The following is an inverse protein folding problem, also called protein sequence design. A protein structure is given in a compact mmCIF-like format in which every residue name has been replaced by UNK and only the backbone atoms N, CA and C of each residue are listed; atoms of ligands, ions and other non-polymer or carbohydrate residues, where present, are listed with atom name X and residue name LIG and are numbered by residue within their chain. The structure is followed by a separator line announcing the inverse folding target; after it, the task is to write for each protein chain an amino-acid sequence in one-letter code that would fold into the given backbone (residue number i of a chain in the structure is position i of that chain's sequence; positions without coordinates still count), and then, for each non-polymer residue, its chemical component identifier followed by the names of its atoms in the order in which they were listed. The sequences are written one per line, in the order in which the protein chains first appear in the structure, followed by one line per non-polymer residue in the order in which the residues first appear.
data_IF_542788002016
#
_entry.id   IF_542788002016
#
_cell.length_a   1.000
_cell.length_b   1.000
_cell.length_c   1.000
_cell.angle_alpha   90.00
_cell.angle_beta   90.00
_cell.angle_gamma   90.00
#
_symmetry.space_group_name_H-M   'P 1'
#
loop_
_entity.id
_entity.type
_entity.pdbx_description
1 polymer ?
#
# COMPACT_ATOMS: atom_id res chain seq x y z
N UNK A 1 -9.03 27.06 -25.69
CA UNK A 1 -8.44 25.50 -26.37
C UNK A 1 -7.73 25.14 -27.17
N UNK A 2 -8.53 25.45 -28.65
CA UNK A 2 -7.49 25.97 -29.91
C UNK A 2 -6.29 26.77 -29.51
N UNK A 3 -6.61 27.78 -28.82
CA UNK A 3 -5.40 28.80 -28.45
C UNK A 3 -4.39 28.27 -27.88
N UNK A 4 -4.20 27.46 -27.11
CA UNK A 4 -3.49 26.77 -26.36
C UNK A 4 -2.93 25.66 -27.13
N UNK A 5 -3.29 25.03 -27.96
CA UNK A 5 -2.94 24.27 -28.78
C UNK A 5 -1.70 24.47 -29.85
N UNK A 6 -2.28 25.61 -30.49
CA UNK A 6 -1.80 26.37 -31.55
C UNK A 6 -0.42 26.84 -31.26
N UNK A 7 -0.42 27.13 -30.12
CA UNK A 7 0.76 27.96 -29.44
C UNK A 7 1.62 26.62 -29.07
N UNK A 8 1.45 25.76 -29.24
CA UNK A 8 2.67 24.36 -29.37
C UNK A 8 2.65 23.63 -30.60
N UNK A 9 2.45 24.74 -31.40
CA UNK A 9 3.30 23.64 -32.56
C UNK A 9 4.55 23.84 -33.07
N UNK A 10 4.94 22.11 -32.62
CA UNK A 10 5.93 21.38 -32.76
C UNK A 10 5.98 21.17 -34.05
N UNK A 11 4.89 21.34 -34.73
CA UNK A 11 4.51 19.76 -36.06
C UNK A 11 3.92 18.73 -35.28
N UNK A 12 3.91 18.40 -34.25
CA UNK A 12 3.62 17.15 -33.57
C UNK A 12 2.01 17.30 -33.41
N UNK A 13 1.33 18.64 -33.19
CA UNK A 13 0.01 18.45 -32.96
C UNK A 13 -0.66 19.04 -33.49
N UNK A 14 -0.47 19.94 -34.48
CA UNK A 14 -0.73 21.16 -35.59
C UNK A 14 -1.72 20.54 -36.30
N UNK A 15 -1.55 19.56 -36.71
CA UNK A 15 -2.25 18.95 -37.48
C UNK A 15 -3.24 17.90 -37.10
N UNK A 16 -3.44 17.89 -35.47
CA UNK A 16 -4.41 17.03 -34.68
C UNK A 16 -5.71 18.13 -34.48
N UNK A 17 -5.30 19.72 -33.83
CA UNK A 17 -6.20 20.86 -33.56
C UNK A 17 -7.05 21.15 -34.69
N UNK A 18 -6.62 20.95 -36.03
CA UNK A 18 -7.11 20.77 -37.39
C UNK A 18 -8.31 20.06 -37.51
N UNK A 19 -8.03 18.69 -36.79
CA UNK A 19 -9.15 17.64 -37.12
C UNK A 19 -10.05 16.88 -36.15
N UNK A 20 -10.08 18.01 -35.06
CA UNK A 20 -10.96 17.50 -33.66
C UNK A 20 -12.18 17.06 -34.54
N UNK A 21 -13.02 16.49 -34.81
CA UNK A 21 -14.03 16.06 -35.30
C UNK A 21 -15.43 16.18 -34.03
N UNK A 22 -16.53 16.64 -34.76
CA UNK A 22 -17.54 16.20 -33.53
C UNK A 22 -18.16 15.66 -32.65
N UNK A 23 -17.24 14.10 -32.94
CA UNK A 23 -17.63 13.07 -32.48
C UNK A 23 -16.45 13.27 -30.85
N UNK A 24 -15.24 13.34 -31.30
CA UNK A 24 -14.52 13.93 -30.33
C UNK A 24 -14.31 15.24 -29.37
N UNK A 25 -15.44 16.06 -29.84
CA UNK A 25 -15.82 17.23 -29.06
C UNK A 25 -17.06 17.06 -28.13
N UNK A 26 -17.73 16.16 -28.81
CA UNK A 26 -19.06 15.68 -27.82
C UNK A 26 -18.32 14.77 -26.71
N UNK A 27 -16.97 13.93 -27.10
CA UNK A 27 -16.52 13.39 -25.39
C UNK A 27 -15.69 14.46 -24.62
N UNK A 28 -15.31 14.92 -24.95
CA UNK A 28 -14.15 16.26 -24.41
C UNK A 28 -15.56 17.21 -23.62
N UNK A 29 -16.12 17.43 -24.00
CA UNK A 29 -17.52 18.55 -23.47
C UNK A 29 -18.39 16.88 -22.04
N UNK A 30 -18.25 15.99 -22.32
CA UNK A 30 -19.32 14.98 -21.56
C UNK A 30 -19.03 15.64 -20.25
N UNK A 31 -20.13 15.12 -19.29
CA UNK A 31 -20.63 15.27 -18.35
C UNK A 31 -18.89 14.33 -17.19
N UNK A 32 -18.89 15.37 -15.96
CA UNK A 32 -17.62 15.71 -15.27
C UNK A 32 -18.39 14.51 -14.08
N UNK A 33 -19.58 13.40 -13.90
CA UNK A 33 -19.87 12.84 -12.60
C UNK A 33 -19.73 11.53 -13.84
N UNK A 34 -19.06 10.37 -13.12
CA UNK A 34 -19.30 8.90 -13.53
C UNK A 34 -17.94 8.50 -14.23
N UNK A 35 -18.13 7.67 -15.05
CA UNK A 35 -16.93 6.80 -15.84
C UNK A 35 -17.33 7.61 -16.76
N UNK A 36 -16.16 7.89 -17.61
CA UNK A 36 -16.18 7.56 -19.45
C UNK A 36 -15.43 6.65 -19.53
N UNK A 37 -15.90 5.99 -20.65
CA UNK A 37 -15.00 5.08 -21.08
C UNK A 37 -14.86 4.92 -22.93
N UNK A 38 -13.31 5.41 -23.45
CA UNK A 38 -13.46 6.35 -24.18
C UNK A 38 -12.48 5.08 -25.68
N UNK A 39 -13.06 4.47 -26.26
CA UNK A 39 -12.60 3.48 -26.90
C UNK A 39 -12.02 4.09 -28.54
N UNK A 40 -10.85 3.36 -29.54
CA UNK A 40 -10.85 3.61 -30.18
C UNK A 40 -9.57 2.71 -30.68
N UNK A 41 -9.21 2.83 -31.98
CA UNK A 41 -7.86 2.27 -32.83
C UNK A 41 -6.88 3.16 -32.82
N UNK A 42 -5.94 2.37 -32.74
CA UNK A 42 -4.68 2.97 -32.93
C UNK A 42 -4.24 4.36 -34.27
N UNK A 43 -4.30 5.49 -33.25
CA UNK A 43 -3.80 6.64 -33.94
C UNK A 43 -5.63 7.51 -34.40
N UNK A 44 -6.28 6.85 -33.70
CA UNK A 44 -7.72 7.54 -33.56
C UNK A 44 -7.82 8.93 -32.56
N UNK A 45 -6.82 8.98 -31.65
CA UNK A 45 -6.66 10.39 -31.03
C UNK A 45 -7.54 10.62 -29.60
N UNK A 46 -7.53 8.97 -29.19
CA UNK A 46 -7.75 8.80 -27.67
C UNK A 46 -7.13 9.17 -26.92
N UNK A 47 -5.66 9.62 -26.49
CA UNK A 47 -5.18 10.22 -25.93
C UNK A 47 -4.97 11.80 -25.97
N UNK A 48 -5.41 12.51 -27.30
CA UNK A 48 -5.53 13.89 -27.23
C UNK A 48 -6.78 14.51 -26.68
N UNK A 49 -7.55 13.52 -26.73
CA UNK A 49 -8.77 13.48 -26.36
C UNK A 49 -9.10 13.73 -25.22
N UNK A 50 -8.13 12.75 -24.36
CA UNK A 50 -8.33 12.62 -22.94
C UNK A 50 -7.56 13.87 -22.48
N UNK A 51 -6.67 14.54 -23.13
CA UNK A 51 -5.88 15.64 -22.51
C UNK A 51 -6.63 17.04 -22.90
N UNK A 52 -7.14 17.04 -23.89
CA UNK A 52 -8.20 17.71 -24.42
C UNK A 52 -9.18 18.43 -22.96
N UNK A 53 -9.76 16.90 -22.68
CA UNK A 53 -11.01 16.60 -21.72
C UNK A 53 -10.63 17.45 -20.30
N UNK A 54 -9.35 16.96 -19.64
CA UNK A 54 -8.81 17.15 -18.98
C UNK A 54 -8.40 19.15 -18.86
N UNK A 55 -8.28 20.02 -19.85
CA UNK A 55 -8.49 21.13 -19.58
C UNK A 55 -9.95 21.81 -19.82
N UNK A 56 -10.17 20.79 -20.47
CA UNK A 56 -12.09 21.57 -20.69
C UNK A 56 -12.59 21.08 -19.36
N UNK A 57 -12.25 20.14 -18.40
CA UNK A 57 -12.99 19.96 -16.66
C UNK A 57 -12.37 20.66 -16.15
N UNK A 58 -10.91 21.44 -16.12
CA UNK A 58 -10.57 22.45 -15.35
C UNK A 58 -10.81 23.87 -15.37
N UNK A 59 -11.02 23.79 -16.96
CA UNK A 59 -11.69 25.59 -17.43
C UNK A 59 -12.95 25.80 -16.63
N UNK A 60 -14.03 24.41 -17.38
CA UNK A 60 -15.18 24.59 -17.00
C UNK A 60 -15.66 24.74 -15.01
N UNK A 61 -15.07 23.49 -15.19
CA UNK A 61 -15.58 23.49 -13.43
C UNK A 61 -14.54 23.80 -12.23
N UNK A 62 -13.71 25.41 -12.91
CA UNK A 62 -12.75 25.87 -12.24
C UNK A 62 -12.90 25.98 -10.69
N UNK A 63 -13.77 26.61 -10.08
CA UNK A 63 -13.85 26.49 -8.93
C UNK A 63 -14.18 24.95 -8.16
N UNK A 64 -14.86 23.97 -8.23
CA UNK A 64 -14.80 22.70 -7.62
C UNK A 64 -13.69 21.89 -7.76
N UNK A 65 -12.77 21.71 -8.96
CA UNK A 65 -11.54 21.34 -9.30
C UNK A 65 -10.46 21.69 -8.55
N UNK A 66 -10.14 23.47 -8.78
CA UNK A 66 -9.30 24.09 -8.03
C UNK A 66 -8.39 23.71 -7.43
N UNK A 67 -8.95 23.49 -5.80
CA UNK A 67 -8.25 22.52 -5.01
C UNK A 67 -7.89 20.73 -5.08
N UNK A 68 -8.72 20.58 -5.47
CA UNK A 68 -8.63 19.26 -6.04
C UNK A 68 -7.71 18.47 -7.29
N UNK A 69 -7.95 19.48 -8.40
CA UNK A 69 -7.14 19.41 -9.51
C UNK A 69 -7.56 17.91 -10.24
N UNK A 70 -6.55 17.20 -11.46
CA UNK A 70 -6.91 16.07 -12.10
C UNK A 70 -5.36 15.56 -12.38
N UNK A 71 -5.53 14.19 -11.74
CA UNK A 71 -4.52 13.27 -12.33
C UNK A 71 -4.69 12.58 -13.29
N UNK A 72 -3.33 12.42 -13.84
CA UNK A 72 -3.69 11.68 -15.46
C UNK A 72 -2.29 10.62 -14.98
N UNK A 73 -2.92 9.41 -15.15
CA UNK A 73 -1.94 7.99 -15.00
C UNK A 73 -1.40 7.82 -16.33
N UNK A 74 -0.18 8.03 -16.48
CA UNK A 74 0.63 7.14 -17.76
C UNK A 74 1.07 5.71 -17.43
N UNK A 75 1.24 5.05 -17.88
CA UNK A 75 2.03 3.35 -18.69
C UNK A 75 3.45 3.88 -18.42
N UNK A 76 3.80 4.83 -19.01
CA UNK A 76 5.92 5.17 -18.50
C UNK A 76 6.21 6.37 -18.33
N UNK A 77 7.05 6.81 -18.32
CA UNK A 77 7.79 8.02 -18.17
C UNK A 77 8.15 8.69 -19.05
N UNK A 78 8.17 7.56 -20.52
CA UNK A 78 8.46 8.28 -21.75
C UNK A 78 7.18 8.87 -22.09
N UNK A 79 6.04 8.13 -21.71
CA UNK A 79 4.55 8.65 -21.76
C UNK A 79 4.35 9.98 -21.75
N UNK A 80 4.92 10.32 -20.61
CA UNK A 80 4.20 11.72 -19.73
C UNK A 80 5.30 12.44 -20.17
N UNK A 81 6.59 12.33 -20.78
CA UNK A 81 7.54 12.91 -21.06
C UNK A 81 6.99 13.35 -22.54
N UNK A 82 6.45 13.13 -23.33
CA UNK A 82 5.27 12.88 -24.63
C UNK A 82 4.71 14.25 -23.93
N UNK A 83 3.25 13.64 -23.18
CA UNK A 83 2.43 14.49 -22.57
C UNK A 83 2.95 16.31 -22.64
N UNK A 84 4.08 16.19 -21.80
CA UNK A 84 4.52 17.50 -21.13
C UNK A 84 4.78 18.27 -22.61
N UNK A 85 6.02 17.71 -23.68
CA UNK A 85 6.04 18.41 -24.39
C UNK A 85 4.79 18.74 -25.58
N UNK A 86 3.80 17.96 -25.37
CA UNK A 86 2.81 18.51 -26.58
C UNK A 86 1.70 19.66 -26.16
N UNK A 87 1.41 19.25 -24.16
CA UNK A 87 0.41 20.26 -23.94
C UNK A 87 0.96 20.88 -22.56
N UNK A 88 2.62 21.56 -22.69
CA UNK A 88 3.19 22.30 -21.54
C UNK A 88 2.22 22.50 -20.19
N UNK A 89 1.41 23.64 -20.86
CA UNK A 89 0.10 24.43 -20.19
C UNK A 89 -1.00 23.55 -18.76
N UNK A 90 -0.58 22.20 -19.00
CA UNK A 90 -1.71 21.24 -18.36
C UNK A 90 -0.74 21.42 -17.24
N UNK A 91 0.34 21.73 -16.77
CA UNK A 91 0.99 21.73 -15.51
C UNK A 91 0.68 22.86 -14.61
N UNK A 92 0.55 24.27 -15.20
CA UNK A 92 0.24 25.23 -15.05
C UNK A 92 -1.31 25.15 -14.45
N UNK A 93 -2.29 24.36 -14.79
CA UNK A 93 -3.64 24.28 -14.80
C UNK A 93 -3.69 23.50 -13.80
N UNK A 94 -2.93 22.63 -12.77
CA UNK A 94 -3.36 21.79 -11.99
C UNK A 94 -3.62 20.58 -12.30
N UNK A 95 -2.90 20.16 -13.04
CA UNK A 95 -3.07 18.10 -13.53
C UNK A 95 -1.71 17.92 -13.07
N UNK A 96 -1.76 16.99 -12.67
CA UNK A 96 -0.71 16.15 -11.77
C UNK A 96 -0.44 14.95 -12.75
N UNK A 97 0.72 14.56 -13.16
CA UNK A 97 0.77 13.34 -14.15
C UNK A 97 2.26 12.59 -13.56
N UNK A 98 1.39 11.49 -13.47
CA UNK A 98 2.31 10.61 -12.24
C UNK A 98 2.37 8.84 -13.42
N UNK A 99 2.93 7.87 -12.95
CA UNK A 99 3.13 6.69 -13.48
C UNK A 99 2.66 6.02 -12.27
N UNK A 100 2.21 4.54 -11.75
CA UNK A 100 1.43 4.20 -10.85
C UNK A 100 2.41 4.05 -9.60
N UNK A 101 3.73 3.71 -9.94
CA UNK A 101 4.59 3.84 -8.92
C UNK A 101 4.64 4.88 -8.33
N UNK A 102 4.19 5.97 -8.92
CA UNK A 102 4.25 7.25 -7.95
C UNK A 102 3.61 7.09 -6.99
N UNK A 103 2.28 6.72 -6.94
CA UNK A 103 1.44 6.48 -5.75
C UNK A 103 1.76 5.95 -4.69
N UNK A 104 2.79 4.91 -4.88
CA UNK A 104 3.21 4.16 -3.75
C UNK A 104 4.68 4.83 -3.21
N UNK A 105 4.58 5.81 -1.99
CA UNK A 105 5.75 6.42 -2.15
C UNK A 105 6.50 5.84 -1.23
N UNK A 106 8.16 6.09 -1.13
CA UNK A 106 9.22 5.56 -0.19
C UNK A 106 9.65 4.37 -0.88
N UNK A 107 9.55 4.07 -2.16
CA UNK A 107 9.72 2.57 -2.40
C UNK A 107 10.81 2.86 -4.17
N UNK A 108 11.70 2.09 -4.31
CA UNK A 108 12.16 2.09 -5.27
C UNK A 108 11.75 0.81 -6.08
N UNK A 109 11.43 0.79 -7.37
CA UNK A 109 11.23 0.29 -7.98
C UNK A 109 11.79 -1.05 -9.48
N UNK A 110 13.09 -0.95 -8.88
CA UNK A 110 14.22 -1.24 -9.50
C UNK A 110 14.43 -2.24 -10.35
N UNK A 111 13.54 -3.21 -9.22
CA UNK A 111 13.84 -4.60 -9.65
C UNK A 111 12.97 -4.99 -10.59
N UNK A 112 13.39 -6.34 -11.76
CA UNK A 112 11.71 -7.05 -12.73
C UNK A 112 11.80 -8.32 -12.09
N UNK A 113 10.61 -8.41 -12.53
CA UNK A 113 9.92 -10.10 -12.29
C UNK A 113 9.85 -10.78 -13.67
N UNK A 114 9.57 -11.57 -13.99
CA UNK A 114 9.46 -12.12 -15.62
C UNK A 114 7.96 -11.90 -15.38
N UNK A 115 7.64 -12.29 -16.65
CA UNK A 115 6.14 -12.25 -16.79
C UNK A 115 5.64 -12.67 -16.19
N UNK A 116 5.46 -14.12 -16.22
CA UNK A 116 4.45 -14.75 -15.16
C UNK A 116 4.37 -14.87 -13.24
N UNK A 117 5.81 -13.83 -13.32
CA UNK A 117 5.71 -13.95 -12.14
C UNK A 117 4.44 -12.11 -11.62
N UNK A 118 4.95 -11.38 -12.65
CA UNK A 118 4.23 -10.00 -12.71
C UNK A 118 2.49 -10.18 -12.62
N UNK A 119 2.07 -11.24 -13.54
CA UNK A 119 1.06 -11.66 -14.10
C UNK A 119 0.61 -12.14 -12.73
N UNK A 120 1.06 -13.52 -11.52
CA UNK A 120 0.64 -13.62 -10.26
C UNK A 120 0.90 -12.44 -9.29
N UNK A 121 1.48 -11.28 -9.54
CA UNK A 121 1.24 -9.98 -8.50
C UNK A 121 0.29 -9.39 -9.02
N UNK A 122 0.02 -9.56 -9.76
CA UNK A 122 -1.00 -8.40 -10.37
C UNK A 122 -3.02 -9.22 -10.44
N UNK A 123 -2.85 -10.32 -10.07
CA UNK A 123 -4.00 -10.87 -9.79
C UNK A 123 -4.73 -10.95 -8.42
N UNK A 124 -5.77 -10.50 -8.32
CA UNK A 124 -6.64 -10.80 -7.15
C UNK A 124 -6.22 -11.39 -6.04
N UNK A 125 -5.76 -13.28 -6.64
CA UNK A 125 -5.72 -13.77 -5.47
C UNK A 125 -4.46 -12.76 -4.35
N UNK A 126 -3.60 -12.09 -5.33
CA UNK A 126 -2.74 -11.18 -4.47
C UNK A 126 -3.11 -10.85 -3.12
N UNK A 127 -4.23 -10.06 -3.06
CA UNK A 127 -5.05 -9.62 -2.11
C UNK A 127 -5.13 -10.76 -0.94
N UNK A 128 -5.51 -11.71 -1.23
CA UNK A 128 -5.62 -12.61 -0.23
C UNK A 128 -4.30 -13.40 0.24
N UNK A 129 -3.21 -13.76 -0.34
CA UNK A 129 -1.87 -13.77 0.12
C UNK A 129 -1.65 -12.81 1.06
N UNK A 130 -1.70 -11.33 0.84
CA UNK A 130 -1.40 -10.32 1.71
C UNK A 130 -2.07 -10.62 3.16
N UNK A 131 -3.30 -10.67 2.92
CA UNK A 131 -4.27 -10.88 4.04
C UNK A 131 -4.06 -11.77 5.02
N UNK A 132 -3.36 -13.25 3.85
CA UNK A 132 -3.02 -14.12 4.93
C UNK A 132 -2.54 -14.28 5.97
N UNK A 133 -0.74 -13.28 4.83
CA UNK A 133 0.76 -12.83 5.40
C UNK A 133 0.39 -12.15 6.99
N UNK A 134 -0.53 -11.33 6.82
CA UNK A 134 -0.64 -10.23 8.02
C UNK A 134 -1.51 -11.73 9.11
N UNK A 135 -2.20 -11.89 8.86
CA UNK A 135 -2.93 -12.88 10.04
C UNK A 135 -1.94 -14.00 10.55
N UNK A 136 -1.11 -14.34 9.42
CA UNK A 136 -0.21 -15.25 9.87
C UNK A 136 0.94 -14.40 11.05
N UNK A 137 1.08 -13.06 10.94
CA UNK A 137 1.90 -12.65 12.10
C UNK A 137 1.21 -12.26 13.13
N UNK A 138 0.10 -12.39 13.95
CA UNK A 138 -0.92 -12.50 14.69
C UNK A 138 -1.08 -13.37 15.49
N UNK A 139 -0.47 -13.78 16.42
CA UNK A 139 -0.14 -14.89 16.98
C UNK A 139 -0.10 -15.38 18.55
N UNK A 140 -1.10 -16.12 18.81
CA UNK A 140 -0.87 -16.45 20.79
C UNK A 140 0.88 -17.22 21.07
N UNK A 141 0.88 -17.11 21.74
CA UNK A 141 2.06 -17.78 22.00
C UNK A 141 1.79 -19.21 22.66
N UNK A 142 2.75 -19.78 22.31
CA UNK A 142 2.70 -21.27 21.76
C UNK A 142 2.73 -21.59 23.51
N UNK A 143 3.12 -20.99 24.73
CA UNK A 143 3.12 -21.68 25.95
C UNK A 143 3.07 -20.25 26.67
N UNK A 144 2.79 -20.46 28.04
CA UNK A 144 3.31 -19.69 29.25
C UNK A 144 4.38 -18.81 28.96
N UNK A 145 4.67 -17.70 28.97
CA UNK A 145 5.84 -16.65 29.58
C UNK A 145 5.73 -16.09 30.78
N UNK A 146 7.21 -15.94 31.15
CA UNK A 146 7.18 -15.27 32.63
C UNK A 146 8.35 -14.51 32.40
N UNK A 147 8.28 -13.18 32.64
CA UNK A 147 8.83 -12.12 32.54
C UNK A 147 9.62 -11.24 34.35
N UNK A 148 11.26 -11.65 34.47
CA UNK A 148 11.47 -11.14 35.84
C UNK A 148 11.21 -9.67 36.00
N UNK A 149 10.70 -9.53 36.96
CA UNK A 149 10.30 -7.64 37.25
C UNK A 149 10.16 -7.48 38.73
N UNK A 150 10.95 -6.42 39.09
CA UNK A 150 11.51 -6.24 40.36
C UNK A 150 11.50 -7.78 41.55
N UNK A 151 11.19 -8.12 42.14
CA UNK A 151 11.72 -9.31 43.18
C UNK A 151 10.87 -10.08 42.55
N UNK A 152 10.08 -10.20 41.59
CA UNK A 152 8.69 -11.07 41.07
C UNK A 152 9.38 -11.57 39.73
N UNK A 153 7.98 -12.43 39.32
CA UNK A 153 7.72 -12.46 38.02
C UNK A 153 6.05 -12.02 37.97
N UNK A 154 6.31 -11.53 36.47
CA UNK A 154 4.92 -11.54 35.65
C UNK A 154 4.28 -12.32 34.26
N UNK A 155 3.35 -12.88 34.51
CA UNK A 155 3.36 -13.41 33.87
C UNK A 155 1.92 -13.89 32.77
N UNK A 156 2.19 -14.18 31.47
CA UNK A 156 1.15 -13.95 30.46
C UNK A 156 0.86 -15.62 29.63
N UNK A 157 -0.61 -16.03 30.54
CA UNK A 157 -0.19 -17.77 29.94
C UNK A 157 -0.81 -17.61 28.09
N UNK A 158 -0.26 -19.15 27.76
CA UNK A 158 -0.84 -18.91 26.76
C UNK A 158 -2.35 -18.94 26.27
N UNK A 159 -3.14 -19.22 27.06
CA UNK A 159 -4.68 -19.14 26.87
C UNK A 159 -4.67 -17.82 26.76
N UNK A 160 -4.41 -16.80 27.76
CA UNK A 160 -4.63 -15.49 28.03
C UNK A 160 -4.38 -15.03 26.84
N UNK A 161 -3.17 -15.30 26.01
CA UNK A 161 -2.66 -14.26 24.70
C UNK A 161 -3.54 -14.71 23.54
N UNK A 162 -4.38 -16.01 23.45
CA UNK A 162 -4.71 -16.28 22.46
C UNK A 162 -6.54 -15.70 22.45
N UNK A 163 -6.94 -15.64 23.60
CA UNK A 163 -7.78 -14.50 23.63
C UNK A 163 -7.66 -13.19 23.43
N UNK A 164 -6.87 -12.57 23.61
CA UNK A 164 -6.02 -11.15 23.26
C UNK A 164 -6.04 -11.13 21.55
N UNK A 165 -5.52 -11.94 21.06
CA UNK A 165 -5.52 -11.99 19.53
C UNK A 165 -6.90 -12.29 18.94
N UNK A 166 -7.38 -13.24 19.67
CA UNK A 166 -9.16 -13.02 18.19
C UNK A 166 -9.49 -12.03 19.13
N UNK A 167 -9.26 -11.24 20.35
CA UNK A 167 -10.67 -10.04 20.15
C UNK A 167 -10.01 -8.56 19.98
N UNK A 168 -8.53 -8.56 19.43
CA UNK A 168 -7.88 -8.12 18.34
C UNK A 168 -8.30 -7.68 17.21
N UNK A 169 -8.31 -8.93 16.62
CA UNK A 169 -8.79 -9.16 15.38
C UNK A 169 -10.67 -9.14 15.29
N UNK A 170 -11.13 -8.93 16.05
CA UNK A 170 -12.63 -8.74 16.16
C UNK A 170 -12.78 -7.17 16.26
N UNK A 171 -12.14 -6.62 17.01
CA UNK A 171 -12.10 -5.30 17.73
C UNK A 171 -11.74 -4.72 16.28
N UNK A 172 -10.63 -4.56 15.75
CA UNK A 172 -10.01 -3.91 14.51
C UNK A 172 -10.05 -4.16 13.52
N UNK A 173 -9.69 -3.39 12.39
CA UNK A 173 -10.09 -3.75 11.07
C UNK A 173 -8.20 -3.73 10.37
N UNK A 174 -8.12 -2.88 10.70
CA UNK A 174 -6.31 -2.83 10.27
C UNK A 174 -5.10 -2.92 11.50
N UNK A 175 -4.48 -3.86 10.91
CA UNK A 175 -3.32 -4.76 11.82
C UNK A 175 -2.42 -3.61 12.89
N UNK A 176 -2.03 -2.57 12.20
CA UNK A 176 -1.03 -1.88 13.33
C UNK A 176 -2.23 -0.80 14.06
N UNK A 177 -2.96 -0.45 13.96
CA UNK A 177 -4.32 0.01 14.84
C UNK A 177 -4.18 -0.36 15.90
N UNK A 178 -4.31 -1.90 16.10
CA UNK A 178 -4.76 -2.63 17.15
C UNK A 178 -3.49 -3.10 18.10
N UNK A 179 -1.77 -2.54 17.94
CA UNK A 179 -0.87 -2.79 18.59
C UNK A 179 -0.47 -2.31 19.43
N UNK A 180 -1.46 -0.95 19.97
CA UNK A 180 -1.48 -0.41 21.08
C UNK A 180 -2.08 -1.33 21.88
N UNK A 181 -3.34 -1.90 21.51
CA UNK A 181 -4.18 -2.24 22.15
C UNK A 181 -3.58 -3.34 23.51
N UNK A 182 -3.08 -4.53 22.29
CA UNK A 182 -2.72 -5.30 22.05
C UNK A 182 -1.47 -5.70 23.40
N UNK A 183 -0.62 -4.27 23.60
CA UNK A 183 0.09 -4.76 24.26
C UNK A 183 -0.42 -3.93 25.68
N UNK A 184 -1.13 -3.00 25.35
CA UNK A 184 -1.95 -2.55 26.83
C UNK A 184 -2.43 -3.84 27.84
N UNK A 185 -3.37 -4.96 26.55
CA UNK A 185 -4.10 -5.78 27.26
C UNK A 185 -2.88 -6.91 27.81
N UNK A 186 -1.62 -7.82 26.89
CA UNK A 186 -0.73 -8.43 27.43
C UNK A 186 -0.66 -7.58 29.06
N UNK A 187 0.00 -6.24 29.28
CA UNK A 187 0.47 -5.64 30.77
C UNK A 187 -0.55 -5.96 31.72
N UNK A 188 -2.06 -5.87 31.11
CA UNK A 188 -3.42 -5.67 31.90
C UNK A 188 -2.82 -7.21 32.44
N UNK A 189 -3.07 -8.42 32.18
CA UNK A 189 -3.00 -9.97 32.03
C UNK A 189 -1.77 -10.02 33.04
N UNK A 190 -0.57 -9.70 32.85
CA UNK A 190 0.73 -9.66 33.19
C UNK A 190 0.76 -9.15 34.69
N UNK A 191 0.00 -7.63 35.08
CA UNK A 191 -0.08 -7.01 36.63
C UNK A 191 -1.04 -8.25 37.01
N UNK A 192 -2.16 -8.73 36.64
CA UNK A 192 -3.24 -8.99 37.39
C UNK A 192 -2.82 -10.67 37.01
N UNK A 193 -1.62 -11.18 37.33
CA UNK A 193 -0.73 -12.19 37.23
C UNK A 193 -0.17 -12.11 38.72
N UNK A 194 0.13 -10.94 39.34
CA UNK A 194 0.97 -10.79 40.23
C UNK A 194 0.06 -10.52 41.82
N UNK A 195 0.97 -10.84 42.66
CA UNK A 195 0.30 -10.61 43.99
C UNK A 195 0.60 -9.09 44.54
N UNK A 196 1.49 -8.31 44.36
CA UNK A 196 1.62 -6.91 44.32
C UNK A 196 0.84 -6.03 43.68
N UNK A 197 -0.35 -5.57 44.51
CA UNK A 197 -1.56 -4.64 44.29
C UNK A 197 -0.91 -3.38 44.18
N UNK A 198 0.40 -3.03 44.09
CA UNK A 198 0.85 -1.45 43.58
C UNK A 198 1.17 -1.63 42.57
N UNK A 199 1.55 -2.51 41.45
CA UNK A 199 1.40 -2.56 39.71
C UNK A 199 0.13 -1.39 39.21
N UNK A 200 0.65 -0.23 39.13
CA UNK A 200 -0.05 0.33 37.55
C UNK A 200 0.55 0.36 36.55
N UNK A 201 -0.67 0.37 35.75
CA UNK A 201 -0.67 0.54 34.17
C UNK A 201 0.69 0.58 33.71
N UNK A 202 0.16 1.87 33.92
CA UNK A 202 1.03 3.20 32.67
C UNK A 202 2.55 2.63 33.37
N UNK A 203 2.86 2.92 34.69
CA UNK A 203 4.47 3.17 34.68
C UNK A 203 4.96 1.34 34.69
N UNK A 204 3.87 0.35 34.91
CA UNK A 204 4.22 -1.13 34.57
C UNK A 204 4.71 -1.44 33.27
N UNK A 205 3.59 -0.71 32.30
CA UNK A 205 4.31 -0.55 30.63
C UNK A 205 5.37 0.09 30.30
N UNK A 206 5.50 1.11 30.84
CA UNK A 206 6.88 1.53 30.45
C UNK A 206 8.15 1.47 30.94
N UNK A 207 8.26 0.49 32.23
CA UNK A 207 9.20 -0.76 31.97
C UNK A 207 9.38 -1.63 31.46
N UNK A 208 8.34 -2.34 30.99
CA UNK A 208 8.43 -3.49 30.96
C UNK A 208 9.12 -3.50 29.13
N UNK A 209 8.28 -2.37 28.39
CA UNK A 209 9.35 -1.95 27.24
C UNK A 209 10.57 -1.78 26.99
N UNK A 210 10.96 -1.20 28.09
CA UNK A 210 12.30 -1.85 27.91
C UNK A 210 13.14 -3.13 28.23
N UNK A 211 12.42 -4.15 28.21
CA UNK A 211 12.82 -5.52 28.59
C UNK A 211 12.69 -6.00 27.34
N UNK A 212 13.90 -6.93 26.91
CA UNK A 212 14.13 -7.52 25.49
C UNK A 212 13.01 -8.75 25.65
N UNK A 213 12.85 -9.08 26.95
CA UNK A 213 11.85 -10.46 26.99
C UNK A 213 10.69 -9.75 26.57
N UNK A 214 9.89 -8.67 27.43
CA UNK A 214 8.82 -8.04 26.74
C UNK A 214 8.45 -8.16 25.21
N UNK A 215 9.55 -7.30 24.49
CA UNK A 215 9.82 -6.87 23.21
C UNK A 215 9.67 -7.73 22.51
N UNK A 216 10.26 -9.28 22.76
CA UNK A 216 9.70 -10.59 21.95
C UNK A 216 8.71 -10.94 22.19
N UNK A 217 8.01 -10.56 23.42
CA UNK A 217 6.70 -10.98 23.59
C UNK A 217 5.43 -10.14 22.32
N UNK A 218 5.58 -9.26 22.69
CA UNK A 218 4.80 -8.54 21.30
C UNK A 218 5.01 -8.53 20.13
N UNK A 219 6.07 -8.85 19.64
CA UNK A 219 6.39 -8.67 18.30
C UNK A 219 6.71 -10.24 17.96
N UNK A 220 6.31 -11.13 18.64
CA UNK A 220 6.37 -12.71 18.58
C UNK A 220 4.14 -12.24 17.76
N UNK A 221 3.53 -11.53 18.94
CA UNK A 221 2.03 -11.82 18.85
C UNK A 221 1.41 -10.79 18.12
N UNK A 222 2.43 -9.84 18.05
CA UNK A 222 1.35 -8.23 17.28
C UNK A 222 2.34 -7.60 16.73
N UNK A 223 3.27 -7.33 15.78
CA UNK A 223 4.39 -6.82 15.57
C UNK A 223 3.81 -5.48 14.90
N UNK A 224 4.48 -4.24 14.89
CA UNK A 224 3.83 -3.30 14.56
C UNK A 224 4.63 -3.64 12.84
N UNK A 225 4.20 -3.64 11.73
CA UNK A 225 4.89 -3.91 9.93
C UNK A 225 4.49 -2.91 9.57
N UNK A 226 5.40 -2.81 7.93
CA UNK A 226 5.37 -1.98 7.26
C UNK A 226 5.25 -2.30 5.70
N UNK A 227 4.22 -1.99 5.00
CA UNK A 227 4.43 -2.68 3.84
C UNK A 227 5.54 -3.58 3.38
N UNK A 228 6.64 -2.96 3.12
CA UNK A 228 7.95 -2.99 3.05
C UNK A 228 8.73 -4.42 3.91
N UNK A 229 8.35 -3.98 5.31
CA UNK A 229 8.79 -5.26 5.87
C UNK A 229 7.95 -6.08 5.64
N UNK A 230 6.29 -6.20 5.48
CA UNK A 230 5.60 -7.38 5.25
C UNK A 230 6.33 -8.46 4.20
N UNK A 231 6.43 -7.39 3.08
CA UNK A 231 6.22 -7.84 1.27
C UNK A 231 8.05 -8.80 1.39
N UNK A 232 8.76 -7.65 2.06
CA UNK A 232 10.43 -8.62 2.25
C UNK A 232 10.05 -10.04 2.76
N UNK A 233 10.33 -10.28 3.92
CA UNK A 233 9.58 -11.19 4.71
C UNK A 233 9.08 -12.01 3.82
N UNK A 234 8.00 -11.50 3.47
CA UNK A 234 6.92 -13.07 2.75
C UNK A 234 7.75 -13.21 1.59
N UNK A 235 8.77 -12.59 0.95
CA UNK A 235 8.80 -13.47 -0.49
C UNK A 235 10.44 -13.61 -0.32
N UNK A 236 11.13 -13.37 0.78
CA UNK A 236 12.48 -14.13 1.53
C UNK A 236 12.39 -15.21 2.06
N UNK A 237 11.17 -15.89 2.29
CA UNK A 237 11.24 -17.07 3.48
C UNK A 237 9.83 -17.85 2.32
N UNK A 238 10.74 -18.82 1.93
CA UNK A 238 9.72 -20.35 1.50
C UNK A 238 8.58 -20.29 2.27
N UNK A 239 9.04 -20.36 3.80
CA UNK A 239 7.71 -21.55 4.51
C UNK A 239 6.77 -20.30 4.76
N UNK A 240 6.77 -18.79 4.92
CA UNK A 240 5.94 -18.06 5.24
C UNK A 240 4.98 -17.81 3.66
N UNK A 241 5.79 -17.75 2.94
CA UNK A 241 5.10 -17.75 1.11
C UNK A 241 4.16 -18.61 1.10
N UNK A 242 4.41 -20.04 1.56
CA UNK A 242 3.72 -20.97 1.43
C UNK A 242 2.62 -21.54 2.64
N UNK A 243 2.77 -20.90 3.22
CA UNK A 243 1.87 -20.67 4.69
C UNK A 243 0.49 -20.12 4.05
N UNK A 244 1.11 -18.75 3.93
CA UNK A 244 0.37 -17.50 3.61
C UNK A 244 -0.56 -17.73 1.72
N UNK A 245 0.40 -18.44 1.18
CA UNK A 245 -0.12 -18.82 -0.45
C UNK A 245 -0.79 -20.31 -0.86
N UNK A 246 -0.65 -21.55 0.01
CA UNK A 246 -0.81 -22.73 -0.04
C UNK A 246 -2.23 -22.81 -1.20
N UNK A 247 -2.69 -22.88 -0.32
CA UNK A 247 -4.51 -22.24 0.06
C UNK A 247 -5.35 -21.52 -1.38
N UNK A 248 -4.23 -20.47 -1.96
CA UNK A 248 -5.02 -19.81 -2.99
C UNK A 248 -4.80 -19.43 -4.17
N UNK A 249 -2.86 -19.99 -4.61
CA UNK A 249 -2.59 -20.19 -5.65
C UNK A 249 -1.91 -21.97 -5.88
N UNK A 250 -1.07 -22.30 -6.60
CA UNK A 250 -0.28 -23.62 -7.11
C UNK A 250 0.86 -23.58 -6.29
N UNK A 251 1.35 -24.49 -6.31
CA UNK A 251 2.98 -24.48 -5.44
C UNK A 251 4.05 -24.11 -6.67
N UNK A 252 4.00 -24.61 -7.66
CA UNK A 252 4.82 -23.63 -9.11
C UNK A 252 4.36 -21.79 -8.52
N UNK A 253 3.43 -21.66 -8.55
CA UNK A 253 2.83 -20.26 -8.73
C UNK A 253 3.41 -19.41 -7.52
N UNK A 254 3.50 -20.25 -6.05
CA UNK A 254 3.62 -18.91 -5.01
C UNK A 254 5.63 -19.62 -4.95
N UNK A 255 6.07 -20.56 -5.53
CA UNK A 255 7.22 -20.69 -5.50
C UNK A 255 8.16 -19.58 -6.27
N UNK A 256 7.70 -19.37 -7.37
CA UNK A 256 8.29 -18.47 -8.08
C UNK A 256 8.19 -17.15 -7.92
N UNK A 257 7.66 -16.64 -6.58
CA UNK A 257 7.41 -15.35 -6.15
C UNK A 257 8.71 -14.93 -5.48
N UNK A 258 9.51 -16.49 -4.76
CA UNK A 258 10.44 -16.38 -4.17
C UNK A 258 11.26 -15.44 -4.42
N UNK A 259 12.18 -14.77 -2.96
CA UNK A 259 13.43 -13.79 -3.97
C UNK A 259 14.63 -13.79 -2.40
N UNK A 260 15.84 -14.09 -2.90
CA UNK A 260 16.73 -14.10 -1.61
C UNK A 260 16.90 -12.92 -0.56
N UNK A 261 16.85 -13.60 0.43
CA UNK A 261 16.87 -12.19 1.45
C UNK A 261 18.06 -10.94 1.28
N UNK A 262 17.79 -9.75 1.45
CA UNK A 262 18.08 -8.44 1.31
C UNK A 262 19.17 -8.48 2.56
N UNK A 263 20.16 -7.91 2.57
CA UNK A 263 21.10 -7.80 3.50
C UNK A 263 20.15 -6.94 4.56
N UNK A 264 19.64 -5.98 4.26
CA UNK A 264 18.81 -4.95 5.12
C UNK A 264 17.45 -4.40 4.28
N UNK A 265 16.32 -4.21 5.04
CA UNK A 265 15.34 -3.65 4.37
C UNK A 265 15.42 -2.48 3.48
N UNK A 266 16.72 -1.57 3.65
CA UNK A 266 17.04 -0.38 2.72
C UNK A 266 17.31 -1.38 1.68
N UNK A 267 18.04 -2.31 1.71
CA UNK A 267 18.42 -2.99 0.24
C UNK A 267 17.26 -3.77 -0.54
N UNK A 268 16.26 -3.95 0.08
CA UNK A 268 15.34 -5.16 -0.58
C UNK A 268 14.55 -3.91 -2.25
N UNK A 269 14.39 -4.61 -2.84
CA UNK A 269 14.50 -3.93 -4.17
C UNK A 269 12.86 -5.37 -5.05
N UNK A 270 11.89 -3.70 -4.92
CA UNK A 270 10.61 -4.11 -5.67
C UNK A 270 10.48 -3.64 -7.03
N UNK A 271 9.96 -4.62 -7.59
CA UNK A 271 8.93 -4.83 -9.27
C UNK A 271 7.89 -3.45 -9.16
N UNK A 272 7.99 -3.34 -10.29
CA UNK A 272 6.53 -2.68 -11.00
C UNK A 272 5.26 -2.99 -10.26
N UNK A 273 5.04 -4.42 -10.56
CA UNK A 273 4.31 -5.54 -9.75
C UNK A 273 4.30 -5.69 -8.62
N UNK A 274 4.72 -4.74 -7.97
CA UNK A 274 4.76 -4.86 -6.63
C UNK A 274 3.91 -3.85 -6.49
N UNK A 275 3.72 -2.83 -6.85
CA UNK A 275 3.39 -1.51 -6.59
C UNK A 275 2.31 -1.64 -6.40
N UNK A 276 0.93 -2.15 -6.47
CA UNK A 276 -0.46 -3.04 -5.91
C UNK A 276 -0.25 -3.48 -5.02
N UNK A 277 0.82 -4.50 -4.64
CA UNK A 277 0.73 -5.29 -3.71
C UNK A 277 1.25 -4.48 -2.12
N UNK A 278 1.90 -3.59 -2.63
CA UNK A 278 2.27 -2.63 -1.50
C UNK A 278 1.37 -1.71 -0.98
N UNK A 279 1.03 -1.54 -1.69
CA UNK A 279 -0.85 -0.55 -1.71
C UNK A 279 -2.05 -1.92 -0.77
N UNK A 280 -1.98 -2.58 -0.91
CA UNK A 280 -2.90 -3.59 -0.55
C UNK A 280 -2.47 -3.92 0.49
N UNK A 281 -1.11 -4.28 0.87
CA UNK A 281 -0.46 -4.35 2.23
C UNK A 281 -0.62 -2.82 2.96
N UNK A 282 -0.49 -1.92 2.73
CA UNK A 282 -0.90 -0.36 3.58
C UNK A 282 -2.20 -0.58 3.67
N UNK A 283 -3.64 -1.09 2.72
CA UNK A 283 -4.70 -1.05 3.27
C UNK A 283 -4.74 -2.14 4.38
N UNK A 284 -4.24 -3.23 4.52
CA UNK A 284 -4.37 -4.40 5.69
C UNK A 284 -4.03 -3.84 6.68
N UNK A 285 -2.56 -3.26 6.77
CA UNK A 285 -1.68 -3.02 7.48
C UNK A 285 -2.31 -1.99 8.76
N UNK A 286 -2.33 -0.82 7.90
CA UNK A 286 -2.59 0.66 8.39
C UNK A 286 -1.31 1.27 8.55
N UNK A 287 -1.80 2.75 8.95
CA UNK A 287 -0.13 3.12 9.03
C UNK A 287 0.34 2.68 10.36
N UNK A 288 1.25 2.89 10.29
CA UNK A 288 2.34 2.85 11.66
C UNK A 288 1.63 3.86 13.04
N UNK A 289 1.80 3.49 14.18
CA UNK A 289 1.54 3.81 15.35
C UNK A 289 2.36 5.29 15.24
N UNK A 290 1.47 6.22 15.51
CA UNK A 290 2.56 7.67 16.11
C UNK A 290 2.97 7.11 17.54
N UNK A 291 4.03 6.80 17.92
CA UNK A 291 4.38 6.81 18.84
C UNK A 291 4.15 8.05 20.27
N UNK A 292 3.88 7.29 20.73
CA UNK A 292 3.38 8.26 21.87
C UNK A 292 3.90 8.39 22.66
#
# INVERSE_FOLDING_TARGET
LVTVLSRGRTGQLGDIVATIQAEQDEIIRSSQQGVLVVEGGPGTGKTVVALHRAAYLLYTFRFPLEDQGVLVVGPNRVFLRYIERVLPSLGEAGVEQVVLADLVRGHSFSAKDSEDVARIKGDLRMAKIVANSVRDRERALRKDVEIGFGAGYLRLTSTESATIVREARRRFRRHNAAHHWVETEVVTAMIASSHNQELDLESTRDALRDLKEFQAVINYMWPVLTPAELLHDLYSSKALMRLAAQKVCTTAEYESMYRPRAASLADAKFSDADVAVLDEALAVLGPRPRXX
#
